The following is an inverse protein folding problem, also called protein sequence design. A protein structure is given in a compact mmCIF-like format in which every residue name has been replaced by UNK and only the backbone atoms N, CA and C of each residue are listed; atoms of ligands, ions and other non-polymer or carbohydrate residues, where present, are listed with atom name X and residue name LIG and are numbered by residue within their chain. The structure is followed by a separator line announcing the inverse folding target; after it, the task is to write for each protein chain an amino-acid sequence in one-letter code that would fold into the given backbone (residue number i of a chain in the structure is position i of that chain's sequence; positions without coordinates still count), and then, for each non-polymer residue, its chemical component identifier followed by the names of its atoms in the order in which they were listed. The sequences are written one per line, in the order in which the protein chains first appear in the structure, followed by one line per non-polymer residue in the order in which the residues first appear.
data_IF_652463282491
#
_entry.id   IF_652463282491
#
_cell.length_a   1.000
_cell.length_b   1.000
_cell.length_c   1.000
_cell.angle_alpha   90.00
_cell.angle_beta   90.00
_cell.angle_gamma   90.00
#
_symmetry.space_group_name_H-M   'P 1'
#
loop_
_entity.id
_entity.type
_entity.pdbx_description
1 polymer ?
#
# COMPACT_ATOMS: atom_id res chain seq x y z
N UNK A 1 -2.74 -48.26 15.43
CA UNK A 1 -2.84 -47.27 16.17
C UNK A 1 -1.78 -45.61 16.02
N UNK A 2 -1.96 -45.31 14.76
CA UNK A 2 -1.09 -44.30 14.66
C UNK A 2 -2.03 -42.85 14.49
N UNK A 3 -3.62 -43.33 14.06
CA UNK A 3 -4.17 -42.25 13.54
C UNK A 3 -4.56 -41.07 14.39
N UNK A 4 -4.66 -41.28 15.78
CA UNK A 4 -5.59 -40.43 16.43
C UNK A 4 -4.19 -39.35 17.40
N UNK A 5 -3.33 -39.59 17.02
CA UNK A 5 -1.93 -39.12 17.57
C UNK A 5 -1.72 -37.96 16.36
N UNK A 6 -1.83 -38.27 15.12
CA UNK A 6 -1.46 -37.65 14.17
C UNK A 6 -2.63 -36.90 13.53
N UNK A 7 -3.46 -36.64 13.86
CA UNK A 7 -5.18 -35.54 14.31
C UNK A 7 -4.20 -34.56 15.02
N UNK A 8 -4.03 -34.71 16.43
CA UNK A 8 -4.18 -33.69 17.53
C UNK A 8 -2.54 -33.05 16.98
N UNK A 9 -1.96 -33.73 16.54
CA UNK A 9 -0.64 -32.73 16.06
C UNK A 9 -1.04 -31.95 15.06
N UNK A 10 -1.66 -32.16 14.31
CA UNK A 10 -2.35 -31.84 12.92
C UNK A 10 -2.81 -30.22 13.45
N UNK A 11 -4.04 -30.63 14.25
CA UNK A 11 -5.06 -29.19 14.74
C UNK A 11 -3.88 -28.74 15.36
N UNK A 12 -3.50 -28.87 16.40
CA UNK A 12 -2.19 -27.98 17.12
C UNK A 12 -1.66 -27.05 15.91
N UNK A 13 -0.90 -27.70 14.83
CA UNK A 13 -0.03 -27.22 13.69
C UNK A 13 -0.96 -25.89 13.51
N UNK A 14 -2.32 -26.41 12.99
CA UNK A 14 -3.40 -25.38 12.45
C UNK A 14 -3.80 -24.17 13.93
N UNK A 15 -3.87 -24.56 14.93
CA UNK A 15 -4.31 -23.57 16.23
C UNK A 15 -3.21 -22.76 15.89
N UNK A 16 -1.81 -22.93 16.14
CA UNK A 16 -0.25 -22.12 16.16
C UNK A 16 -0.19 -20.80 15.56
N UNK A 17 -0.63 -22.03 13.64
CA UNK A 17 -0.35 -21.48 12.30
C UNK A 17 -1.81 -19.95 12.28
N UNK A 18 -3.11 -20.57 12.57
CA UNK A 18 -4.12 -19.26 12.78
C UNK A 18 -3.77 -18.20 13.93
N UNK A 19 -3.31 -18.09 15.19
CA UNK A 19 -2.82 -17.46 16.26
C UNK A 19 -2.05 -16.09 15.40
N UNK A 20 -0.53 -16.87 15.36
CA UNK A 20 -0.10 -16.59 14.38
C UNK A 20 -0.34 -15.27 13.33
N UNK A 21 -1.50 -15.81 12.20
CA UNK A 21 -1.92 -15.22 10.89
C UNK A 21 -2.57 -13.72 12.33
N UNK A 22 -3.35 -13.95 13.15
CA UNK A 22 -4.63 -12.76 13.68
C UNK A 22 -3.49 -12.31 14.24
N UNK A 23 -2.53 -12.26 14.96
CA UNK A 23 -1.39 -11.47 15.57
C UNK A 23 -0.56 -10.28 14.73
N UNK A 24 0.03 -11.01 13.55
CA UNK A 24 0.65 -10.09 12.54
C UNK A 24 -0.66 -8.97 12.05
N UNK A 25 -1.61 -9.71 11.72
CA UNK A 25 -2.81 -8.80 10.98
C UNK A 25 -3.08 -7.65 11.83
N UNK A 26 -3.25 -7.80 13.68
CA UNK A 26 -3.04 -6.68 14.40
C UNK A 26 -1.81 -5.85 14.44
N UNK A 27 -0.89 -6.06 14.45
CA UNK A 27 0.13 -5.54 14.52
C UNK A 27 0.44 -4.30 13.25
N UNK A 28 0.05 -5.08 12.19
CA UNK A 28 0.25 -4.47 10.89
C UNK A 28 -0.78 -3.18 10.94
N UNK A 29 -1.72 -3.59 11.11
CA UNK A 29 -2.86 -2.77 11.27
C UNK A 29 -2.75 -1.40 12.08
N UNK A 30 -2.13 -1.65 13.51
CA UNK A 30 -1.57 -0.83 14.54
C UNK A 30 -0.79 0.21 13.98
N UNK A 31 0.27 -0.80 13.01
CA UNK A 31 1.06 0.52 11.67
C UNK A 31 0.56 1.35 11.07
N UNK A 32 -0.30 0.89 10.61
CA UNK A 32 -1.26 1.83 9.36
C UNK A 32 -2.14 3.22 10.67
N UNK A 33 -2.86 2.60 11.34
CA UNK A 33 -3.24 3.49 11.85
C UNK A 33 -2.39 4.74 12.49
N UNK A 34 -1.20 4.07 12.66
CA UNK A 34 -0.75 5.36 13.86
C UNK A 34 0.25 6.07 12.65
N UNK A 35 0.29 5.58 11.21
CA UNK A 35 1.22 6.13 10.36
C UNK A 35 -0.07 6.90 9.38
N UNK A 36 -1.43 6.97 9.82
CA UNK A 36 -2.07 7.89 9.19
C UNK A 36 -2.44 8.93 10.00
N UNK A 37 -2.51 8.51 11.40
CA UNK A 37 -2.88 9.68 12.17
C UNK A 37 -1.29 10.65 12.54
N UNK A 38 0.08 10.06 12.22
CA UNK A 38 1.02 11.19 11.80
C UNK A 38 0.83 11.65 10.20
N UNK A 39 0.71 10.68 9.29
CA UNK A 39 0.10 12.17 8.15
C UNK A 39 -1.07 12.92 8.32
N UNK A 40 -2.14 12.62 8.62
CA UNK A 40 -3.08 13.90 8.92
C UNK A 40 -2.27 15.12 10.16
N UNK A 41 -1.49 14.65 11.15
CA UNK A 41 -0.90 15.75 11.93
C UNK A 41 0.44 16.47 11.23
N UNK A 42 0.43 16.06 10.36
CA UNK A 42 1.68 16.45 9.21
C UNK A 42 3.52 15.46 9.75
N UNK A 43 3.48 14.71 10.70
CA UNK A 43 4.80 13.65 11.13
C UNK A 43 5.39 13.44 10.24
N UNK A 44 5.16 13.43 9.04
CA UNK A 44 5.92 12.84 7.35
C UNK A 44 7.02 11.51 8.23
N UNK A 45 7.82 11.97 8.90
CA UNK A 45 8.86 11.11 9.00
C UNK A 45 8.59 10.08 9.97
N UNK A 46 7.71 10.27 10.86
CA UNK A 46 7.42 8.92 11.48
C UNK A 46 6.34 8.19 11.24
N UNK A 47 5.39 8.73 10.69
CA UNK A 47 4.75 7.94 9.02
C UNK A 47 5.49 7.27 8.60
N UNK A 48 6.39 8.13 7.28
CA UNK A 48 7.31 6.77 6.88
C UNK A 48 8.02 5.99 7.73
N UNK A 49 8.54 6.22 8.76
CA UNK A 49 9.69 4.98 9.85
C UNK A 49 8.46 3.69 10.04
N UNK A 50 7.12 4.19 10.35
CA UNK A 50 6.02 3.15 10.57
C UNK A 50 5.46 2.29 9.29
N UNK A 51 5.55 2.97 7.85
CA UNK A 51 5.31 2.79 7.07
C UNK A 51 6.04 1.67 6.56
N UNK A 52 7.23 1.63 6.55
CA UNK A 52 8.40 0.73 6.41
C UNK A 52 8.80 -0.27 7.06
N UNK A 53 8.24 -0.62 8.51
CA UNK A 53 7.64 -1.51 9.24
C UNK A 53 7.00 -2.48 8.35
N UNK A 54 5.82 -1.61 8.06
CA UNK A 54 4.55 -2.31 7.59
C UNK A 54 4.67 -2.86 6.05
N UNK A 55 5.58 -1.87 5.51
CA UNK A 55 5.53 -2.84 4.13
C UNK A 55 6.75 -4.20 4.06
N UNK A 56 7.78 -4.05 4.97
CA UNK A 56 8.84 -5.30 5.51
C UNK A 56 7.53 -6.61 5.85
N UNK A 57 6.73 -6.38 6.70
CA UNK A 57 5.57 -7.31 7.59
C UNK A 57 4.30 -7.58 5.93
N UNK A 58 4.06 -6.69 5.16
CA UNK A 58 3.58 -7.16 3.86
C UNK A 58 4.50 -7.77 3.06
N UNK A 59 5.53 -7.42 2.98
CA UNK A 59 6.47 -8.53 2.05
C UNK A 59 7.14 -9.89 2.75
N UNK A 60 7.33 -9.87 3.88
CA UNK A 60 7.03 -11.47 4.59
C UNK A 60 6.10 -11.93 4.41
N UNK A 61 4.62 -11.78 4.55
CA UNK A 61 3.01 -12.20 3.77
C UNK A 61 2.73 -12.08 2.86
N UNK A 62 3.55 -11.75 1.55
CA UNK A 62 3.69 -11.69 0.61
C UNK A 62 2.17 -11.01 -0.08
N UNK A 63 1.82 -10.37 0.93
CA UNK A 63 0.18 -9.69 0.77
C UNK A 63 0.60 -8.42 -0.04
N UNK A 64 0.33 -8.61 -1.54
CA UNK A 64 0.11 -7.54 -2.30
C UNK A 64 -0.52 -6.29 -2.51
N UNK A 65 -2.30 -7.11 -1.65
CA UNK A 65 -2.81 -5.81 -1.41
C UNK A 65 -2.42 -4.52 -0.31
N UNK A 66 -1.64 -5.10 0.95
CA UNK A 66 -1.08 -4.59 1.55
C UNK A 66 -0.10 -4.24 1.30
N UNK A 67 1.16 -4.29 0.52
CA UNK A 67 2.17 -3.71 -0.26
C UNK A 67 2.18 -2.30 -1.31
N UNK A 68 0.62 -2.68 -1.75
CA UNK A 68 0.42 -1.48 -2.72
C UNK A 68 -0.25 -0.63 -1.74
N UNK A 69 -1.28 -1.03 -0.66
CA UNK A 69 -1.70 -0.07 0.13
C UNK A 69 -0.36 1.42 1.01
N UNK A 70 0.77 0.18 1.12
CA UNK A 70 1.72 1.19 2.03
C UNK A 70 2.53 1.89 0.86
N UNK A 71 2.76 1.47 -0.44
CA UNK A 71 3.30 2.29 -1.15
C UNK A 71 2.76 3.43 -1.70
N UNK A 72 1.41 3.17 -1.48
CA UNK A 72 0.53 4.55 -2.11
C UNK A 72 0.61 5.69 -1.15
N UNK A 73 0.79 5.02 0.40
CA UNK A 73 1.04 5.85 1.41
C UNK A 73 2.80 6.41 1.61
N UNK A 74 3.39 5.96 1.25
CA UNK A 74 4.79 6.42 1.39
C UNK A 74 4.90 7.45 -0.25
N UNK A 75 4.05 7.25 -1.72
CA UNK A 75 4.04 7.74 -2.23
C UNK A 75 3.14 9.43 -2.09
N UNK A 76 2.56 9.24 -1.28
CA UNK A 76 1.94 10.27 -0.51
C UNK A 76 2.64 11.39 -0.41
N UNK A 77 2.92 10.82 0.98
CA UNK A 77 4.23 11.41 1.98
C UNK A 77 5.19 11.88 1.37
N UNK A 78 5.83 11.36 -0.03
CA UNK A 78 6.87 11.42 -0.62
C UNK A 78 6.62 13.43 -2.05
N UNK A 79 5.47 12.75 -1.97
CA UNK A 79 4.36 13.95 -2.99
C UNK A 79 4.67 15.27 -2.09
N UNK A 80 3.71 15.21 -0.66
CA UNK A 80 4.07 16.29 0.42
C UNK A 80 4.96 16.96 0.92
N UNK A 81 6.07 15.80 1.32
CA UNK A 81 7.54 16.64 1.06
C UNK A 81 8.93 17.14 0.20
N UNK A 82 8.19 16.77 -0.97
CA UNK A 82 8.74 17.61 -2.22
C UNK A 82 9.44 16.66 -2.68
N UNK A 83 9.37 15.49 -2.16
CA UNK A 83 10.82 13.99 -2.74
C UNK A 83 10.43 13.40 -3.71
N UNK A 84 10.31 13.78 -5.02
CA UNK A 84 9.88 13.82 -6.28
C UNK A 84 10.30 12.33 -7.10
N UNK A 85 11.77 12.15 -6.34
CA UNK A 85 12.82 10.63 -6.53
C UNK A 85 12.14 9.65 -5.84
N UNK A 86 12.02 9.84 -4.61
CA UNK A 86 10.87 8.90 -3.93
C UNK A 86 9.73 8.51 -4.43
N UNK A 87 8.68 9.66 -4.43
CA UNK A 87 7.34 9.64 -4.86
C UNK A 87 7.55 8.40 -6.49
N UNK A 88 8.24 8.95 -7.46
CA UNK A 88 8.12 8.15 -8.59
C UNK A 88 8.24 6.69 -8.11
N UNK A 89 9.26 6.47 -7.58
CA UNK A 89 10.11 4.99 -6.89
C UNK A 89 8.47 4.19 -6.60
N UNK A 90 8.01 5.01 -5.76
CA UNK A 90 6.62 4.14 -4.73
C UNK A 90 5.59 4.18 -6.24
N UNK A 91 5.30 5.25 -6.55
CA UNK A 91 4.29 4.97 -7.23
C UNK A 91 4.58 3.97 -8.84
N UNK A 92 5.47 4.05 -8.82
CA UNK A 92 6.09 3.12 -10.00
C UNK A 92 5.88 1.54 -9.52
N UNK A 93 6.36 1.09 -8.09
CA UNK A 93 6.42 -0.12 -7.45
C UNK A 93 3.98 -0.40 -7.32
N UNK A 94 3.76 0.88 -7.06
CA UNK A 94 2.59 0.62 -6.77
C UNK A 94 1.32 -0.02 -7.91
N UNK A 95 1.96 1.00 -9.49
CA UNK A 95 1.05 0.57 -10.40
C UNK A 95 0.86 -0.57 -11.45
N UNK A 96 1.73 -1.82 -11.06
CA UNK A 96 1.74 -2.69 -11.54
C UNK A 96 1.00 -3.97 -10.44
N UNK A 97 0.70 -3.72 -8.92
CA UNK A 97 0.15 -4.15 -8.14
C UNK A 97 -0.96 -3.67 -8.26
N UNK A 98 -1.68 -2.37 -8.18
CA UNK A 98 -2.85 -1.85 -8.72
C UNK A 98 -3.64 -2.39 -10.24
N UNK A 99 -2.70 -2.66 -10.69
CA UNK A 99 -3.39 -3.50 -11.98
C UNK A 99 -3.36 -4.70 -11.64
N UNK A 100 -2.84 -5.26 -11.37
CA UNK A 100 -2.35 -6.71 -11.29
C UNK A 100 -4.05 -6.89 -9.93
N UNK A 101 -4.42 -6.06 -8.98
CA UNK A 101 -5.64 -6.54 -8.14
C UNK A 101 -6.83 -6.03 -8.86
N UNK A 102 -6.78 -5.31 -9.79
CA UNK A 102 -7.92 -4.43 -10.57
C UNK A 102 -8.70 -3.34 -9.63
N UNK A 103 -7.66 -2.56 -8.57
CA UNK A 103 -7.87 -1.67 -7.91
C UNK A 103 -8.22 -0.03 -8.37
N UNK A 104 -9.40 -0.37 -9.22
CA UNK A 104 -9.59 1.12 -9.49
C UNK A 104 -9.52 2.52 -8.67
N UNK A 105 -9.99 2.19 -7.62
CA UNK A 105 -9.93 3.53 -6.57
C UNK A 105 -8.33 3.62 -6.84
N UNK A 106 -7.39 2.76 -6.31
CA UNK A 106 -5.85 3.30 -6.21
C UNK A 106 -5.30 3.62 -7.62
N UNK A 107 -5.77 3.08 -8.85
CA UNK A 107 -5.18 3.65 -10.05
C UNK A 107 -5.63 5.22 -10.81
N UNK A 108 -6.79 5.37 -10.18
CA UNK A 108 -7.26 6.63 -10.10
C UNK A 108 -6.87 7.50 -9.08
N UNK A 109 -5.98 7.16 -7.97
CA UNK A 109 -5.53 7.94 -7.06
C UNK A 109 -3.96 7.96 -7.56
N UNK A 110 -3.58 7.07 -8.08
CA UNK A 110 -2.09 6.99 -8.82
C UNK A 110 -1.84 7.95 -10.00
N UNK A 111 -2.92 8.37 -10.49
CA UNK A 111 -3.40 9.13 -11.84
C UNK A 111 -3.33 10.42 -11.55
N UNK A 112 -4.25 11.08 -10.42
CA UNK A 112 -4.41 12.05 -9.59
C UNK A 112 -3.07 12.73 -9.14
N UNK A 113 -2.27 11.91 -8.28
CA UNK A 113 -0.85 12.34 -8.00
C UNK A 113 0.20 12.56 -8.77
N UNK A 114 0.14 11.68 -9.96
CA UNK A 114 1.05 12.07 -11.09
C UNK A 114 0.62 13.24 -12.18
N UNK A 115 -0.70 13.61 -11.85
CA UNK A 115 -1.03 14.70 -12.69
C UNK A 115 -0.73 16.49 -11.34
N UNK A 116 -0.84 15.75 -10.32
CA UNK A 116 0.04 16.96 -9.19
C UNK A 116 1.56 16.85 -9.54
N UNK A 117 2.00 15.95 -9.62
CA UNK A 117 3.70 16.01 -9.69
C UNK A 117 3.84 16.99 -10.95
N UNK A 118 3.28 16.58 -12.11
CA UNK A 118 3.65 17.22 -13.64
C UNK A 118 3.44 18.29 -13.32
N UNK A 119 2.15 19.23 -12.67
CA UNK A 119 1.77 20.42 -12.46
C UNK A 119 2.83 20.87 -11.58
N UNK A 120 3.48 20.54 -10.40
CA UNK A 120 4.26 21.01 -9.99
C UNK A 120 5.44 21.37 -10.53
N UNK A 121 6.15 20.24 -11.46
CA UNK A 121 7.24 20.09 -12.70
C UNK A 121 6.78 21.10 -13.95
N UNK A 122 5.76 22.16 -13.88
CA UNK A 122 5.48 22.96 -15.06
C UNK A 122 5.27 22.19 -16.47
N UNK A 123 4.80 20.70 -16.27
CA UNK A 123 4.58 20.09 -17.48
C UNK A 123 2.79 20.01 -17.21
N UNK A 124 2.27 20.56 -17.74
CA UNK A 124 0.95 21.27 -18.09
C UNK A 124 -0.10 20.49 -19.13
N UNK A 125 0.80 19.89 -19.97
CA UNK A 125 -0.05 18.70 -20.63
C UNK A 125 0.34 17.29 -20.16
N UNK A 126 1.54 16.81 -19.32
CA UNK A 126 1.25 15.61 -19.04
C UNK A 126 0.48 15.63 -17.62
N UNK A 127 0.66 16.83 -16.91
CA UNK A 127 -0.68 16.96 -15.62
C UNK A 127 -2.54 16.52 -16.06
N UNK A 128 -2.35 17.24 -17.32
CA UNK A 128 -3.86 16.83 -17.97
C UNK A 128 -4.13 15.44 -18.51
N UNK A 129 -2.96 15.02 -19.10
CA UNK A 129 -3.33 13.41 -19.66
C UNK A 129 -3.02 12.74 -18.61
N UNK A 130 -2.96 12.80 -17.42
CA UNK A 130 -2.93 11.75 -16.53
C UNK A 130 -3.97 12.29 -15.43
N UNK A 131 -4.56 13.30 -15.18
CA UNK A 131 -5.98 13.64 -15.10
C UNK A 131 -7.08 12.53 -16.04
N UNK A 132 -6.68 13.52 -16.95
CA UNK A 132 -7.58 12.19 -18.47
C UNK A 132 -7.86 10.97 -17.90
N UNK A 133 -6.34 10.21 -17.81
CA UNK A 133 -6.49 8.97 -17.63
C UNK A 133 -6.85 8.40 -16.17
N UNK A 134 -6.98 9.69 -14.92
CA UNK A 134 -7.89 8.81 -14.01
C UNK A 134 -9.15 9.15 -14.10
N UNK A 135 -9.90 9.69 -15.00
CA UNK A 135 -11.48 9.66 -15.07
C UNK A 135 -11.74 8.58 -16.37
N UNK A 136 -10.39 8.17 -16.96
CA UNK A 136 -10.87 6.66 -17.99
C UNK A 136 -10.80 5.81 -16.82
N UNK A 137 -10.02 5.89 -15.50
CA UNK A 137 -10.01 4.76 -15.40
C UNK A 137 -11.08 4.70 -13.84
N UNK A 138 -11.95 5.31 -13.50
CA UNK A 138 -12.92 5.52 -12.70
C UNK A 138 -14.19 4.64 -13.64
N UNK A 139 -14.27 5.23 -15.11
CA UNK A 139 -15.42 4.98 -16.28
C UNK A 139 -15.26 3.31 -16.13
N UNK A 140 -14.06 2.60 -16.43
CA UNK A 140 -13.65 1.51 -17.19
C UNK A 140 -14.32 0.36 -15.61
N UNK A 141 -14.69 0.24 -14.71
CA UNK A 141 -14.90 -0.66 -13.81
C UNK A 141 -16.24 -0.47 -12.95
N UNK A 142 -17.27 0.22 -14.03
CA UNK A 142 -18.52 0.52 -13.23
C UNK A 142 -19.41 -0.34 -14.22
#
# INVERSE_FOLDING_TARGET
MYSRRCLKTLYLLLLIVQNSYAQNTSAFENLLVSANNNINSGGYNQATLQLTDALKQSEITKNRKNEAHVYDLLAEISIKKREFAAFKTFDDLTNPIANQLKDTALLVSLSNRRGIYYMEEGKNDLATNHYYKSSLNFNKYR
#
